data_IF_906100818046
#
_entry.id   IF_906100818046
#
_cell.length_a   1.000
_cell.length_b   1.000
_cell.length_c   1.000
_cell.angle_alpha   90.00
_cell.angle_beta   90.00
_cell.angle_gamma   90.00
#
_symmetry.space_group_name_H-M   'P 1'
#
loop_
_entity.id
_entity.type
_entity.pdbx_description
1 polymer ?
#
# COMPACT_ATOMS: atom_id res chain seq x y z
N UNK A 1 -22.49 -13.09 -22.33
CA UNK A 1 -22.48 -14.30 -22.83
C UNK A 1 -23.08 -15.10 -24.10
N UNK A 2 -24.83 -14.67 -23.93
CA UNK A 2 -25.30 -15.18 -25.14
C UNK A 2 -25.44 -14.65 -26.51
N UNK A 3 -24.74 -13.18 -26.61
CA UNK A 3 -25.09 -12.64 -27.65
C UNK A 3 -23.53 -13.94 -28.28
N UNK A 4 -22.68 -13.84 -27.88
CA UNK A 4 -21.35 -14.64 -28.32
C UNK A 4 -22.03 -15.91 -28.74
N UNK A 5 -23.01 -16.71 -28.05
CA UNK A 5 -23.11 -18.02 -28.57
C UNK A 5 -24.33 -17.79 -29.94
N UNK A 6 -24.96 -16.45 -30.00
CA UNK A 6 -25.86 -16.77 -31.57
C UNK A 6 -25.02 -16.26 -32.39
N UNK A 7 -23.64 -15.52 -32.33
CA UNK A 7 -23.16 -15.63 -33.68
C UNK A 7 -22.03 -16.40 -34.06
N UNK A 8 -21.80 -17.27 -33.11
CA UNK A 8 -21.52 -18.62 -33.28
C UNK A 8 -22.86 -19.77 -34.14
N UNK A 9 -23.85 -19.59 -33.61
CA UNK A 9 -24.88 -20.74 -34.84
C UNK A 9 -25.15 -19.40 -35.69
N UNK A 10 -24.24 -18.54 -35.93
CA UNK A 10 -24.62 -18.06 -37.61
C UNK A 10 -26.09 -16.84 -37.58
N UNK A 11 -26.49 -16.76 -36.44
CA UNK A 11 -27.85 -16.21 -36.01
C UNK A 11 -27.64 -14.04 -36.23
N UNK A 12 -26.51 -14.00 -35.49
CA UNK A 12 -25.98 -12.52 -35.71
C UNK A 12 -25.11 -12.38 -36.85
N UNK A 13 -24.62 -10.98 -37.13
CA UNK A 13 -24.03 -10.61 -37.74
C UNK A 13 -22.75 -9.66 -36.58
N UNK A 14 -21.35 -10.54 -36.60
CA UNK A 14 -20.05 -10.08 -35.07
C UNK A 14 -20.08 -8.91 -35.70
N UNK A 15 -20.04 -8.19 -36.77
CA UNK A 15 -20.04 -7.05 -36.92
C UNK A 15 -20.76 -6.10 -36.74
N UNK A 16 -22.06 -6.17 -36.36
CA UNK A 16 -22.72 -5.26 -35.53
C UNK A 16 -23.04 -5.16 -34.11
N UNK A 17 -22.64 -6.43 -33.65
CA UNK A 17 -22.53 -7.12 -32.06
C UNK A 17 -20.78 -6.12 -31.95
N UNK A 18 -20.08 -5.90 -32.39
CA UNK A 18 -18.85 -5.06 -32.16
C UNK A 18 -18.93 -3.69 -32.23
N UNK A 19 -19.84 -3.48 -33.08
CA UNK A 19 -20.08 -2.00 -33.66
C UNK A 19 -21.09 -1.43 -32.44
N UNK A 20 -21.89 -2.44 -31.76
CA UNK A 20 -22.79 -1.76 -30.52
C UNK A 20 -21.48 -1.40 -29.04
N UNK A 21 -21.14 -3.09 -29.33
CA UNK A 21 -20.36 -2.62 -28.13
C UNK A 21 -19.37 -1.81 -27.72
N UNK A 22 -18.59 -1.06 -29.12
CA UNK A 22 -17.65 -0.33 -29.65
C UNK A 22 -18.39 0.97 -28.92
N UNK A 23 -19.63 1.38 -29.71
CA UNK A 23 -20.66 2.59 -29.41
C UNK A 23 -20.82 2.58 -27.38
N UNK A 24 -21.60 1.39 -26.77
CA UNK A 24 -21.76 1.62 -25.45
C UNK A 24 -20.17 1.96 -24.64
N UNK A 25 -19.08 1.26 -25.05
CA UNK A 25 -17.40 1.16 -24.80
C UNK A 25 -17.05 3.07 -24.75
N UNK A 26 -17.04 2.86 -26.07
CA UNK A 26 -16.34 4.62 -25.88
C UNK A 26 -17.13 5.87 -25.38
N UNK A 27 -18.56 5.32 -25.55
CA UNK A 27 -19.45 6.32 -24.68
C UNK A 27 -19.04 6.22 -22.92
N UNK A 28 -18.60 5.01 -22.41
CA UNK A 28 -18.69 5.02 -20.98
C UNK A 28 -16.54 5.52 -20.56
N UNK A 29 -15.96 4.76 -21.72
CA UNK A 29 -14.44 5.84 -21.41
C UNK A 29 -14.34 7.32 -21.77
N UNK A 30 -15.30 7.64 -22.85
CA UNK A 30 -15.30 9.22 -23.08
C UNK A 30 -15.67 9.96 -21.50
N UNK A 31 -17.21 9.54 -20.82
CA UNK A 31 -17.07 9.81 -19.97
C UNK A 31 -16.88 9.64 -18.32
N UNK A 32 -15.73 8.67 -18.68
CA UNK A 32 -14.74 8.18 -17.77
C UNK A 32 -13.43 9.67 -17.42
N UNK A 33 -13.01 9.36 -18.92
CA UNK A 33 -11.87 10.38 -19.23
C UNK A 33 -11.80 11.55 -18.66
N UNK A 34 -12.96 12.12 -18.74
CA UNK A 34 -12.58 13.58 -17.89
C UNK A 34 -12.33 13.66 -16.35
N UNK A 35 -12.38 12.31 -15.65
CA UNK A 35 -12.13 12.12 -14.24
C UNK A 35 -10.65 12.01 -13.63
N UNK A 36 -10.28 13.01 -13.33
CA UNK A 36 -8.62 13.46 -13.15
C UNK A 36 -8.09 11.90 -11.71
N UNK A 37 -7.20 11.53 -12.01
CA UNK A 37 -6.13 10.65 -11.19
C UNK A 37 -6.55 11.19 -9.37
N UNK A 38 -6.43 12.37 -9.68
CA UNK A 38 -6.80 13.62 -8.67
C UNK A 38 -7.59 12.71 -8.34
N UNK A 39 -9.05 13.04 -8.39
CA UNK A 39 -10.10 13.26 -7.97
C UNK A 39 -10.94 11.72 -7.38
N UNK A 40 -9.78 10.58 -7.79
CA UNK A 40 -9.92 9.56 -7.69
C UNK A 40 -9.55 9.20 -6.18
N UNK A 41 -8.08 9.65 -6.39
CA UNK A 41 -7.25 9.47 -4.91
C UNK A 41 -8.13 10.73 -3.83
N UNK A 42 -8.63 11.84 -4.02
CA UNK A 42 -9.56 12.55 -3.08
C UNK A 42 -10.63 11.77 -2.31
N UNK A 43 -11.05 11.19 -3.27
CA UNK A 43 -12.65 10.02 -3.13
C UNK A 43 -11.83 9.05 -2.01
N UNK A 44 -10.86 8.30 -2.85
CA UNK A 44 -10.19 7.47 -1.91
C UNK A 44 -9.82 7.74 -0.71
N UNK A 45 -9.21 8.33 -0.30
CA UNK A 45 -8.60 9.39 0.86
C UNK A 45 -10.42 10.05 1.85
N UNK A 46 -11.30 10.21 1.44
CA UNK A 46 -12.15 10.44 2.65
C UNK A 46 -12.75 9.05 2.50
N UNK A 47 -13.36 8.26 1.66
CA UNK A 47 -13.76 6.69 2.20
C UNK A 47 -13.19 6.01 3.15
N UNK A 48 -11.40 5.65 3.07
CA UNK A 48 -10.91 5.06 3.14
C UNK A 48 -10.08 5.68 4.41
N UNK A 49 -10.45 6.57 5.05
CA UNK A 49 -9.88 8.03 6.14
C UNK A 49 -10.23 6.92 7.84
N UNK A 50 -11.15 6.21 7.70
CA UNK A 50 -11.59 5.81 9.08
C UNK A 50 -10.54 4.06 9.39
N UNK A 51 -10.41 3.71 8.34
CA UNK A 51 -9.24 2.56 7.89
C UNK A 51 -7.79 3.01 8.13
N UNK A 52 -7.62 4.44 6.84
CA UNK A 52 -6.14 4.37 6.77
C UNK A 52 -5.80 5.33 7.86
N UNK A 53 -6.11 6.39 9.09
CA UNK A 53 -6.08 7.18 9.77
C UNK A 53 -6.85 6.46 11.11
N UNK A 54 -6.43 5.37 11.38
CA UNK A 54 -6.94 4.87 13.10
C UNK A 54 -6.70 6.16 14.32
N UNK A 55 -7.88 6.05 15.12
CA UNK A 55 -7.82 6.78 16.05
C UNK A 55 -7.11 6.89 17.34
N UNK A 56 -6.35 8.37 17.41
CA UNK A 56 -5.10 7.60 18.21
C UNK A 56 -5.58 7.49 19.60
N UNK A 57 -4.74 6.85 20.59
CA UNK A 57 -5.10 6.87 22.01
C UNK A 57 -5.49 8.31 22.77
N UNK A 58 -4.67 8.98 21.98
CA UNK A 58 -4.01 10.73 22.88
C UNK A 58 -5.18 11.45 22.46
N UNK A 59 -6.19 11.02 21.45
CA UNK A 59 -8.01 11.70 20.74
C UNK A 59 -7.40 13.11 20.12
N UNK A 60 -5.73 13.10 19.35
CA UNK A 60 -5.38 13.75 19.05
C UNK A 60 -5.73 13.22 17.44
N UNK A 61 -5.58 14.25 16.59
CA UNK A 61 -5.81 14.18 15.12
C UNK A 61 -5.56 12.84 14.58
N UNK A 62 -6.37 11.91 14.14
CA UNK A 62 -4.95 11.25 12.95
C UNK A 62 -4.60 10.95 12.16
N UNK A 63 -4.69 12.52 11.54
CA UNK A 63 -4.02 13.40 10.28
C UNK A 63 -2.69 13.41 10.85
N UNK A 64 -2.54 13.79 11.76
CA UNK A 64 -1.43 14.65 12.01
C UNK A 64 -0.06 13.61 11.94
N UNK A 65 0.82 13.87 11.25
CA UNK A 65 1.52 12.93 11.40
C UNK A 65 3.03 12.94 12.80
N UNK A 66 3.24 11.63 13.25
CA UNK A 66 3.57 11.60 14.25
C UNK A 66 5.56 12.30 13.77
N UNK A 67 5.80 12.32 13.24
CA UNK A 67 7.34 12.37 12.62
C UNK A 67 7.75 14.28 13.50
N UNK A 68 6.35 15.36 12.58
CA UNK A 68 7.03 16.32 12.59
C UNK A 68 5.64 17.38 13.48
N UNK A 69 4.68 16.57 13.63
CA UNK A 69 3.53 17.46 14.71
C UNK A 69 2.87 18.07 13.66
N UNK A 70 3.19 18.69 12.99
CA UNK A 70 2.42 20.24 12.16
C UNK A 70 1.95 19.48 10.44
N UNK A 71 2.58 18.21 9.70
CA UNK A 71 1.77 18.46 8.30
C UNK A 71 0.52 17.15 8.92
N UNK A 72 0.01 16.88 7.58
CA UNK A 72 -0.93 15.95 7.31
C UNK A 72 -0.89 14.76 6.80
N UNK A 73 -1.01 13.62 7.21
CA UNK A 73 -1.01 12.32 6.25
C UNK A 73 -2.38 12.36 5.33
N UNK A 74 -1.12 11.76 4.08
CA UNK A 74 -2.82 11.81 2.85
C UNK A 74 -2.31 10.63 2.55
N UNK A 75 -3.10 9.85 1.69
CA UNK A 75 -2.69 8.59 1.11
C UNK A 75 -2.48 9.00 -0.32
N UNK A 76 -1.13 8.11 -0.33
CA UNK A 76 -0.74 8.91 -2.07
C UNK A 76 -0.77 7.02 -2.85
N UNK A 77 -0.05 7.16 -4.67
CA UNK A 77 0.41 6.45 -4.97
C UNK A 77 1.37 6.28 -5.67
N UNK A 78 2.81 5.00 -5.34
CA UNK A 78 3.58 5.27 -5.35
C UNK A 78 4.45 4.02 -6.93
N UNK A 79 5.46 3.65 -6.74
CA UNK A 79 5.70 2.66 -7.73
C UNK A 79 5.65 1.26 -7.03
N UNK A 80 5.60 1.51 -5.67
CA UNK A 80 5.59 0.08 -4.85
C UNK A 80 3.85 -0.04 -4.11
N UNK A 81 2.65 0.38 -4.67
CA UNK A 81 1.78 0.67 -4.49
C UNK A 81 1.36 1.91 -3.45
N UNK A 82 -0.24 2.04 -2.56
CA UNK A 82 -0.36 2.77 -2.08
C UNK A 82 0.57 2.94 -0.70
N UNK A 83 0.56 4.24 -0.33
CA UNK A 83 1.10 4.49 0.90
C UNK A 83 0.41 6.05 1.33
N UNK A 84 0.79 6.32 2.50
CA UNK A 84 0.53 7.35 3.48
C UNK A 84 1.96 8.15 3.63
N UNK A 85 1.31 9.77 2.64
CA UNK A 85 2.41 10.46 3.30
C UNK A 85 2.58 11.83 3.75
N UNK A 86 3.38 12.40 4.56
CA UNK A 86 3.37 13.57 4.75
C UNK A 86 3.11 14.76 3.85
N UNK A 87 2.43 15.71 4.40
CA UNK A 87 2.15 17.22 3.38
C UNK A 87 3.35 17.68 3.15
N UNK A 88 3.95 17.91 4.38
CA UNK A 88 5.15 18.53 4.39
C UNK A 88 6.91 18.38 3.76
N UNK A 89 6.13 17.42 2.89
CA UNK A 89 7.54 17.09 1.71
C UNK A 89 8.35 18.36 1.07
N UNK A 90 9.29 18.43 0.97
CA UNK A 90 10.50 17.61 1.46
C UNK A 90 11.06 17.40 3.28
N UNK A 91 10.51 18.52 3.66
CA UNK A 91 10.68 18.93 5.30
C UNK A 91 10.62 17.41 6.18
N UNK A 92 9.57 16.75 5.57
CA UNK A 92 9.61 15.43 6.59
C UNK A 92 9.04 14.60 5.57
N UNK A 93 10.03 13.89 5.75
CA UNK A 93 10.04 12.64 4.49
C UNK A 93 9.51 10.91 5.28
N UNK A 94 8.24 11.55 6.22
CA UNK A 94 7.63 10.18 7.06
C UNK A 94 6.61 9.93 5.50
N UNK A 95 6.89 8.32 5.88
CA UNK A 95 6.00 7.50 4.87
C UNK A 95 5.50 6.23 5.13
N UNK A 96 4.70 5.47 5.44
CA UNK A 96 3.97 4.15 6.13
C UNK A 96 3.19 3.64 4.66
N UNK A 97 3.70 1.96 4.53
CA UNK A 97 3.14 1.04 3.40
C UNK A 97 1.23 1.21 3.20
N UNK A 98 0.41 1.13 2.68
CA UNK A 98 -0.59 0.81 3.10
C UNK A 98 -0.94 -1.15 3.18
N UNK A 99 -0.90 -1.52 3.79
CA UNK A 99 -1.20 -2.65 3.84
C UNK A 99 -0.51 -3.68 4.97
N UNK A 100 0.53 -2.93 5.68
CA UNK A 100 1.22 -3.08 6.75
C UNK A 100 1.02 -3.29 8.20
N UNK A 101 0.11 -3.85 8.65
CA UNK A 101 -0.60 -4.04 9.49
C UNK A 101 0.43 -4.32 10.90
N UNK A 102 1.20 -4.53 10.80
CA UNK A 102 2.57 -4.81 11.94
C UNK A 102 3.36 -3.25 12.19
N UNK A 103 3.22 -2.44 11.30
CA UNK A 103 3.66 -0.96 11.94
C UNK A 103 2.62 0.09 11.93
N UNK A 104 1.84 0.50 12.63
CA UNK A 104 0.40 1.64 12.57
C UNK A 104 1.71 2.82 12.94
N UNK A 105 2.68 3.14 13.88
CA UNK A 105 3.15 4.53 13.58
C UNK A 105 4.02 4.95 13.09
N UNK A 106 4.14 4.17 11.67
CA UNK A 106 5.14 4.71 10.04
C UNK A 106 6.90 4.65 11.01
N UNK A 107 7.00 4.37 12.11
CA UNK A 107 8.38 3.87 11.54
C UNK A 107 8.73 2.73 10.60
N UNK A 108 8.98 3.26 9.39
CA UNK A 108 9.37 2.69 8.65
C UNK A 108 11.01 3.14 9.45
N UNK A 109 11.80 2.20 10.36
CA UNK A 109 12.60 1.87 10.71
C UNK A 109 13.42 1.16 9.27
N UNK A 110 13.27 2.10 8.33
CA UNK A 110 14.21 1.81 7.31
C UNK A 110 15.71 2.82 8.07
N UNK A 111 16.15 1.77 8.06
CA UNK A 111 17.52 2.02 8.86
C UNK A 111 17.38 1.47 7.00
N UNK A 112 18.67 2.03 6.54
CA UNK A 112 18.65 1.89 4.88
C UNK A 112 18.94 0.41 4.64
N UNK A 113 19.01 -0.64 5.81
CA UNK A 113 19.59 -2.17 5.21
C UNK A 113 17.75 -3.00 5.35
N UNK A 114 16.93 -2.66 5.44
CA UNK A 114 15.80 -3.23 5.56
C UNK A 114 15.43 -3.88 7.00
N UNK A 115 15.67 -3.51 7.74
CA UNK A 115 15.86 -4.40 9.33
C UNK A 115 14.87 -3.90 10.27
N UNK A 116 13.98 -4.70 10.74
CA UNK A 116 12.60 -4.05 11.43
C UNK A 116 13.12 -4.42 12.75
N UNK A 117 13.02 -4.14 14.00
CA UNK A 117 13.45 -5.24 15.24
C UNK A 117 12.10 -5.44 15.67
N UNK A 118 12.16 -6.61 15.91
CA UNK A 118 10.70 -7.07 16.59
C UNK A 118 11.23 -7.22 17.89
N UNK A 119 11.98 -6.90 19.13
CA UNK A 119 11.62 -6.67 20.13
C UNK A 119 13.30 -7.53 21.12
N UNK A 120 13.24 -8.04 22.35
CA UNK A 120 14.42 -8.30 23.22
C UNK A 120 13.80 -9.71 23.41
N UNK A 121 15.29 -11.07 23.39
CA UNK A 121 14.74 -12.18 24.00
C UNK A 121 14.99 -12.24 25.39
N UNK A 122 13.84 -12.69 26.09
CA UNK A 122 13.69 -13.07 27.38
C UNK A 122 14.93 -13.45 28.66
N UNK A 123 15.51 -14.42 27.63
CA UNK A 123 16.56 -15.44 28.77
C UNK A 123 17.98 -14.25 27.99
N UNK A 124 18.02 -13.77 27.05
CA UNK A 124 19.65 -13.58 26.62
C UNK A 124 19.51 -11.95 26.97
N UNK A 125 18.24 -11.50 26.65
CA UNK A 125 18.31 -9.72 26.61
C UNK A 125 18.55 -9.11 25.83
N UNK A 126 19.31 -10.02 24.04
CA UNK A 126 19.96 -9.62 22.96
C UNK A 126 18.37 -9.18 22.22
N UNK A 127 18.68 -8.14 21.20
CA UNK A 127 17.95 -7.31 20.08
C UNK A 127 17.47 -8.59 19.55
N UNK A 128 16.32 -8.64 19.22
CA UNK A 128 16.00 -9.82 17.75
C UNK A 128 15.38 -8.67 16.51
N UNK A 129 16.07 -8.92 15.48
CA UNK A 129 15.51 -7.86 14.25
C UNK A 129 15.43 -9.38 12.99
N UNK A 130 14.28 -8.51 12.18
CA UNK A 130 13.38 -9.57 10.88
C UNK A 130 14.49 -8.26 9.84
N UNK A 131 15.35 -8.81 9.03
CA UNK A 131 15.90 -8.48 7.79
C UNK A 131 15.56 -9.26 6.65
N UNK A 132 15.58 -8.21 5.50
CA UNK A 132 15.54 -8.69 4.19
C UNK A 132 17.00 -8.90 3.53
N UNK A 133 17.30 -10.39 3.36
CA UNK A 133 18.55 -10.86 2.49
C UNK A 133 18.46 -11.33 0.91
N UNK A 134 19.51 -11.59 0.47
CA UNK A 134 18.86 -12.21 -0.81
C UNK A 134 18.28 -13.48 -0.96
N UNK A 135 18.51 -14.48 0.05
CA UNK A 135 17.28 -15.66 -0.01
C UNK A 135 15.54 -15.25 0.42
N UNK A 136 15.33 -13.96 0.61
CA UNK A 136 14.27 -13.60 1.34
C UNK A 136 14.37 -13.41 2.89
N UNK A 137 13.17 -12.95 3.78
CA UNK A 137 13.53 -12.67 5.28
C UNK A 137 13.90 -13.59 6.20
N UNK A 138 14.62 -13.09 7.00
CA UNK A 138 15.33 -13.80 7.86
C UNK A 138 14.86 -12.86 9.43
N UNK A 139 15.11 -13.70 10.26
CA UNK A 139 15.21 -13.18 12.06
C UNK A 139 16.82 -13.26 12.53
N UNK A 140 17.14 -12.31 12.88
CA UNK A 140 18.41 -11.91 13.63
C UNK A 140 18.66 -11.89 15.25
N UNK A 141 19.16 -12.28 16.08
CA UNK A 141 19.28 -12.47 17.60
C UNK A 141 20.74 -11.76 17.40
N UNK A 142 21.15 -10.33 18.02
CA UNK A 142 22.03 -9.83 18.51
C UNK A 142 22.47 -9.52 17.30
N UNK A 143 23.73 -8.31 17.25
CA UNK A 143 24.02 -7.46 16.16
C UNK A 143 25.85 -8.15 15.74
N UNK A 144 25.78 -8.40 14.32
CA UNK A 144 27.65 -8.66 13.61
C UNK A 144 27.13 -10.14 13.06
N UNK A 145 28.49 -10.60 12.26
CA UNK A 145 28.61 -11.79 11.57
C UNK A 145 28.13 -13.13 12.16
N UNK A 146 28.55 -12.66 13.73
CA UNK A 146 28.41 -14.12 14.40
C UNK A 146 26.70 -14.40 14.86
N UNK A 147 25.98 -13.36 14.96
CA UNK A 147 24.77 -12.92 15.35
C UNK A 147 23.73 -14.63 14.65
N UNK A 148 23.36 -14.84 15.70
CA UNK A 148 22.42 -16.40 15.84
C UNK A 148 21.14 -16.06 14.11
N UNK A 149 21.05 -16.72 13.39
CA UNK A 149 20.05 -15.82 12.33
C UNK A 149 19.34 -17.51 11.88
N UNK A 150 17.97 -17.51 11.73
CA UNK A 150 16.93 -18.40 11.26
C UNK A 150 16.26 -17.63 10.02
N UNK A 151 16.23 -18.44 9.08
CA UNK A 151 15.16 -18.18 7.66
C UNK A 151 13.59 -17.86 7.60
N UNK A 152 12.89 -17.35 7.59
CA UNK A 152 10.97 -17.51 7.89
C UNK A 152 11.01 -17.98 6.24
N UNK A 153 10.30 -19.54 5.84
CA UNK A 153 9.89 -19.73 5.17
C UNK A 153 8.63 -18.94 4.46
N UNK A 154 8.76 -19.09 2.92
CA UNK A 154 7.90 -18.77 1.82
C UNK A 154 6.66 -18.74 2.23
N UNK A 155 5.61 -18.26 2.97
CA UNK A 155 4.23 -18.62 2.74
C UNK A 155 3.95 -18.74 1.04
#
# INVERSE_FOLDING_TARGET
>A
EEKLDEISDGKLAWKDVLRDFWKDFSGAVADIKELRVTDVLDALNEELAPLVFPAREDGSNPRICPKCGTGNLSLKLGKFGAFVGCSNYPECSFTRQLGDAANPNGENGGGEDGTKLLGKDPYTAEEITLRSGRFGPYIQRGDGKEAKRSSLPKG
#
